data_IF_671238731022
#
_entry.id   IF_671238731022
#
_cell.length_a   1.000
_cell.length_b   1.000
_cell.length_c   1.000
_cell.angle_alpha   90.00
_cell.angle_beta   90.00
_cell.angle_gamma   90.00
#
_symmetry.space_group_name_H-M   'P 1'
#
loop_
_entity.id
_entity.type
_entity.pdbx_description
1 polymer ?
#
# COMPACT_ATOMS: atom_id res chain seq x y z
N UNK A 1 52.88 24.80 4.55
CA UNK A 1 51.64 25.71 4.22
C UNK A 1 50.61 24.12 4.13
N UNK A 2 49.25 24.55 4.64
CA UNK A 2 48.42 23.26 4.24
C UNK A 2 47.86 23.89 3.28
N UNK A 3 47.26 22.78 2.64
CA UNK A 3 45.79 22.95 1.14
C UNK A 3 45.03 21.82 1.70
N UNK A 4 43.33 22.94 1.72
CA UNK A 4 42.66 22.48 2.36
C UNK A 4 41.65 21.54 1.62
N UNK A 5 41.40 19.98 1.54
CA UNK A 5 40.56 19.47 0.87
C UNK A 5 38.81 19.60 0.99
N UNK A 6 38.12 20.61 -0.28
CA UNK A 6 37.11 20.87 -0.31
C UNK A 6 35.99 19.25 -0.62
N UNK A 7 35.45 18.93 0.30
CA UNK A 7 34.29 17.90 0.08
C UNK A 7 33.22 18.54 -0.42
N UNK A 8 33.57 18.12 -2.29
CA UNK A 8 31.93 18.75 -2.23
C UNK A 8 31.18 17.48 -2.54
N UNK A 9 29.67 17.80 -1.86
CA UNK A 9 29.03 16.57 -1.63
C UNK A 9 28.03 16.64 -2.85
N UNK A 10 28.07 15.26 -3.23
CA UNK A 10 27.78 15.31 -4.26
C UNK A 10 25.83 14.84 -4.59
N UNK A 11 25.45 15.74 -5.28
CA UNK A 11 23.71 15.48 -5.11
C UNK A 11 23.16 13.90 -4.79
N UNK A 12 22.04 14.22 -4.05
CA UNK A 12 21.11 13.08 -3.95
C UNK A 12 20.03 12.65 -5.25
N UNK A 13 20.32 11.82 -6.30
CA UNK A 13 19.78 11.69 -7.52
C UNK A 13 18.43 10.63 -7.60
N UNK A 14 17.04 10.85 -7.29
CA UNK A 14 16.08 10.12 -7.26
C UNK A 14 15.35 9.62 -8.86
N UNK A 15 15.56 8.33 -9.07
CA UNK A 15 14.97 7.95 -10.63
C UNK A 15 13.59 7.36 -10.37
N UNK A 16 12.91 8.11 -11.51
CA UNK A 16 11.54 7.15 -11.50
C UNK A 16 11.59 6.66 -12.32
N UNK A 17 11.43 4.77 -11.81
CA UNK A 17 11.81 3.68 -13.03
C UNK A 17 10.42 3.60 -13.94
N UNK A 18 9.25 4.45 -13.69
CA UNK A 18 8.16 3.92 -14.47
C UNK A 18 7.81 5.53 -15.29
N UNK A 19 8.37 6.61 -14.93
CA UNK A 19 8.25 7.90 -16.12
C UNK A 19 9.93 7.97 -16.84
N UNK A 20 11.04 7.54 -16.16
CA UNK A 20 11.86 7.68 -16.38
C UNK A 20 12.60 9.20 -16.16
N UNK A 21 11.86 10.23 -15.48
CA UNK A 21 12.09 11.25 -14.73
C UNK A 21 13.17 11.09 -13.78
N UNK A 22 14.52 12.27 -13.69
CA UNK A 22 15.61 12.40 -12.67
C UNK A 22 15.05 13.46 -11.71
N UNK A 23 15.21 13.54 -10.51
CA UNK A 23 14.67 14.44 -9.60
C UNK A 23 15.93 14.78 -8.56
N UNK A 24 16.65 15.91 -8.79
CA UNK A 24 18.21 15.71 -8.19
C UNK A 24 17.88 16.99 -7.07
N UNK A 25 17.89 16.36 -5.78
CA UNK A 25 18.03 17.26 -4.83
C UNK A 25 19.08 17.81 -4.68
N UNK A 26 19.40 18.92 -4.21
CA UNK A 26 20.57 19.79 -4.10
C UNK A 26 20.95 20.04 -2.53
N UNK A 27 21.81 19.13 -1.51
CA UNK A 27 21.71 19.09 -0.38
C UNK A 27 22.91 20.37 -0.27
N UNK A 28 21.88 21.64 0.02
CA UNK A 28 22.27 23.03 0.55
C UNK A 28 21.93 22.67 2.19
N UNK A 29 23.25 22.40 2.52
CA UNK A 29 23.47 22.61 4.19
C UNK A 29 22.71 23.69 4.98
N UNK A 30 21.60 24.04 5.12
CA UNK A 30 20.68 24.84 6.01
C UNK A 30 19.95 24.30 6.17
N UNK A 31 20.03 22.80 7.35
CA UNK A 31 19.07 22.60 7.88
C UNK A 31 19.73 21.80 9.00
N UNK A 32 19.39 22.30 10.06
CA UNK A 32 19.99 21.58 11.36
C UNK A 32 19.81 20.22 11.08
N UNK A 33 21.18 19.64 11.67
CA UNK A 33 21.29 18.21 12.35
C UNK A 33 20.40 17.46 13.66
N UNK A 34 19.54 17.49 12.85
CA UNK A 34 18.19 16.55 13.59
C UNK A 34 19.07 15.18 13.38
N UNK A 35 19.47 14.06 14.08
CA UNK A 35 19.67 12.80 13.89
C UNK A 35 18.63 12.34 14.24
N UNK A 36 17.92 12.37 12.91
CA UNK A 36 16.48 11.69 12.78
C UNK A 36 16.30 9.89 11.65
N UNK A 37 15.92 9.36 12.98
CA UNK A 37 16.03 7.81 12.16
C UNK A 37 15.83 7.51 10.68
N UNK A 38 16.54 6.93 10.27
CA UNK A 38 16.79 6.16 8.96
C UNK A 38 15.33 6.01 8.79
N UNK A 39 14.32 5.96 9.77
CA UNK A 39 12.86 4.90 9.38
C UNK A 39 12.07 6.40 9.30
N UNK A 40 12.26 7.62 10.02
CA UNK A 40 11.65 8.83 10.04
C UNK A 40 11.68 9.77 8.99
N UNK A 41 13.00 9.43 7.83
CA UNK A 41 13.09 10.17 6.72
C UNK A 41 12.75 9.57 5.91
N UNK A 42 12.31 8.17 6.00
CA UNK A 42 11.99 7.41 4.97
C UNK A 42 10.56 7.72 4.76
N UNK A 43 9.53 7.82 5.94
CA UNK A 43 8.28 8.07 6.62
C UNK A 43 7.88 9.94 5.97
N UNK A 44 8.84 10.84 5.65
CA UNK A 44 8.92 12.04 5.52
C UNK A 44 8.78 11.91 4.25
N UNK A 45 9.76 11.11 3.36
CA UNK A 45 10.05 10.92 1.56
C UNK A 45 8.69 10.57 0.88
N UNK A 46 7.80 9.85 1.80
CA UNK A 46 6.38 9.03 0.84
C UNK A 46 5.36 9.44 1.24
N UNK A 47 5.58 10.51 2.55
CA UNK A 47 4.25 11.33 3.18
C UNK A 47 4.14 12.21 2.37
N UNK A 48 5.39 13.05 2.29
CA UNK A 48 6.05 14.45 1.79
C UNK A 48 5.17 14.82 0.54
N UNK A 49 4.90 14.35 -0.49
CA UNK A 49 4.93 15.04 -1.68
C UNK A 49 3.07 14.76 -2.11
N UNK A 50 2.36 13.64 -1.44
CA UNK A 50 1.13 13.90 -1.22
C UNK A 50 0.20 14.46 -0.74
N UNK A 51 1.02 14.83 0.77
CA UNK A 51 0.58 15.69 2.11
C UNK A 51 0.03 16.89 1.33
N UNK A 52 1.22 17.86 0.58
CA UNK A 52 1.29 18.91 0.01
C UNK A 52 0.00 19.24 -1.24
N UNK A 53 -0.90 18.18 -1.33
CA UNK A 53 -2.16 18.90 -2.24
C UNK A 53 -3.49 18.03 -1.21
N UNK A 54 -3.96 18.96 -0.31
CA UNK A 54 -5.29 18.20 0.16
C UNK A 54 -6.31 17.62 -1.06
N UNK A 55 -6.10 18.44 -2.14
CA UNK A 55 -7.08 18.12 -2.91
C UNK A 55 -6.91 16.31 -4.11
N UNK A 56 -5.81 16.08 -3.83
CA UNK A 56 -5.06 15.26 -4.38
C UNK A 56 -5.41 14.12 -3.08
N UNK A 57 -5.45 14.45 -2.24
CA UNK A 57 -5.53 13.02 -0.94
C UNK A 57 -6.86 12.78 -0.73
N UNK A 58 -8.10 13.82 -0.98
CA UNK A 58 -9.44 13.58 -0.93
C UNK A 58 -10.08 13.23 -1.99
N UNK A 59 -9.46 13.34 -3.34
CA UNK A 59 -9.80 12.66 -4.76
C UNK A 59 -8.70 11.45 -4.56
N UNK A 60 -7.87 11.02 -3.80
CA UNK A 60 -7.43 9.39 -4.06
C UNK A 60 -8.24 8.40 -3.06
N UNK A 61 -8.76 9.37 -1.55
CA UNK A 61 -9.72 8.72 -0.83
C UNK A 61 -10.88 8.58 -0.79
N UNK A 62 -11.35 9.24 -2.54
CA UNK A 62 -13.05 9.23 -2.66
C UNK A 62 -13.01 8.41 -4.22
N UNK A 63 -11.42 7.93 -4.66
CA UNK A 63 -11.39 7.01 -5.63
C UNK A 63 -11.36 5.50 -4.92
N UNK A 64 -10.68 5.62 -3.35
CA UNK A 64 -10.58 4.30 -2.39
C UNK A 64 -12.00 4.32 -1.55
N UNK A 65 -13.19 3.79 -2.50
CA UNK A 65 -14.30 3.40 -2.14
C UNK A 65 -15.00 2.38 -2.84
N UNK A 66 -15.50 1.12 -2.57
CA UNK A 66 -16.47 1.05 -3.18
C UNK A 66 -16.79 -1.10 -2.40
N UNK A 67 -17.04 -1.73 -3.52
CA UNK A 67 -17.59 -3.08 -2.00
C UNK A 67 -16.47 -3.91 -3.49
N UNK A 68 -15.83 -4.62 -2.20
CA UNK A 68 -14.97 -5.63 -2.19
C UNK A 68 -15.35 -6.73 -1.16
N UNK A 69 -15.24 -8.16 -2.07
CA UNK A 69 -14.77 -9.51 -1.47
C UNK A 69 -13.65 -9.66 -0.37
N UNK A 70 -13.82 -9.78 0.84
CA UNK A 70 -12.69 -9.87 1.73
C UNK A 70 -12.82 -11.62 1.89
N UNK A 71 -11.31 -12.08 2.10
CA UNK A 71 -11.50 -13.44 2.63
C UNK A 71 -11.66 -13.33 3.96
N UNK A 72 -12.46 -14.55 4.93
CA UNK A 72 -12.83 -14.72 5.97
C UNK A 72 -11.97 -15.68 6.69
N UNK A 73 -11.00 -14.89 7.09
CA UNK A 73 -9.90 -15.69 7.69
C UNK A 73 -9.73 -16.61 9.12
N UNK A 74 -10.88 -16.46 9.42
CA UNK A 74 -11.67 -17.47 11.05
C UNK A 74 -12.69 -18.75 10.48
N UNK A 75 -12.86 -18.65 9.15
CA UNK A 75 -13.83 -19.42 8.58
C UNK A 75 -13.67 -19.93 8.15
N UNK A 76 -12.22 -20.93 7.46
CA UNK A 76 -11.86 -22.02 6.96
C UNK A 76 -12.51 -23.14 7.14
N UNK A 77 -13.66 -23.74 6.65
CA UNK A 77 -14.21 -24.92 6.33
C UNK A 77 -13.72 -26.46 5.78
N UNK A 78 -12.80 -27.06 6.77
CA UNK A 78 -12.19 -28.04 6.30
C UNK A 78 -13.01 -29.14 6.28
N UNK A 79 -13.21 -29.96 4.64
CA UNK A 79 -14.33 -30.79 4.26
C UNK A 79 -13.02 -31.54 3.68
N UNK A 80 -12.87 -32.44 4.31
CA UNK A 80 -11.58 -33.91 4.02
C UNK A 80 -10.75 -33.42 3.69
N UNK A 81 -10.03 -33.53 2.26
CA UNK A 81 -8.89 -33.14 1.28
C UNK A 81 -9.09 -31.79 1.01
N UNK A 82 -10.33 -30.89 1.25
CA UNK A 82 -10.48 -29.27 0.80
C UNK A 82 -10.44 -28.42 2.10
N UNK A 83 -10.13 -27.30 1.40
CA UNK A 83 -10.12 -26.16 2.33
C UNK A 83 -11.25 -24.89 1.48
N UNK A 84 -12.59 -25.10 2.17
CA UNK A 84 -13.23 -23.88 1.48
C UNK A 84 -12.75 -22.71 1.75
N UNK A 85 -12.64 -21.89 1.36
CA UNK A 85 -12.12 -20.29 1.27
C UNK A 85 -13.61 -20.04 1.01
N UNK A 86 -13.91 -18.94 2.42
CA UNK A 86 -15.21 -18.00 2.67
C UNK A 86 -15.09 -16.74 1.56
N UNK A 87 -15.76 -15.91 0.91
CA UNK A 87 -15.60 -14.58 0.76
C UNK A 87 -16.89 -13.92 1.03
N UNK A 88 -16.71 -12.59 1.93
CA UNK A 88 -17.71 -12.17 1.78
C UNK A 88 -17.55 -10.92 1.72
N UNK A 89 -18.94 -9.78 1.20
CA UNK A 89 -18.90 -8.49 0.67
C UNK A 89 -18.80 -7.45 2.11
N UNK A 90 -17.80 -6.97 2.00
CA UNK A 90 -17.38 -5.74 2.10
C UNK A 90 -17.53 -4.24 1.50
N UNK A 91 -17.60 -3.27 2.08
CA UNK A 91 -18.01 -1.73 1.65
C UNK A 91 -16.61 -1.05 2.36
N UNK A 92 -15.98 -1.18 1.62
CA UNK A 92 -14.45 -1.02 1.71
C UNK A 92 -14.45 0.70 1.43
N UNK A 93 -13.90 1.46 2.43
CA UNK A 93 -13.06 2.84 1.81
C UNK A 93 -11.90 3.41 2.87
N UNK A 94 -11.20 4.19 2.12
CA UNK A 94 -10.00 5.03 2.69
C UNK A 94 -10.26 6.44 3.68
N UNK A 95 -9.76 6.35 5.19
CA UNK A 95 -10.16 7.61 6.21
C UNK A 95 -8.68 8.47 6.21
N UNK A 96 -8.17 9.02 6.76
CA UNK A 96 -7.09 10.01 6.38
C UNK A 96 -5.61 9.05 7.67
N UNK A 97 -6.01 7.88 8.18
CA UNK A 97 -4.94 7.00 9.17
C UNK A 97 -5.49 5.81 8.86
N UNK A 98 -6.54 5.15 7.74
CA UNK A 98 -6.75 4.00 8.05
C UNK A 98 -7.14 3.31 6.88
N UNK A 99 -7.24 1.98 6.43
CA UNK A 99 -8.34 1.78 5.54
C UNK A 99 -9.73 0.85 6.46
N UNK A 100 -10.98 1.53 6.33
CA UNK A 100 -11.85 0.79 6.40
C UNK A 100 -12.65 -0.35 5.75
N UNK A 101 -13.37 -1.00 6.66
CA UNK A 101 -14.29 -1.78 5.74
C UNK A 101 -14.94 -2.54 7.06
N UNK A 102 -16.71 -2.46 6.67
CA UNK A 102 -18.15 -2.71 7.12
C UNK A 102 -18.83 -4.34 6.24
N UNK A 103 -19.50 -4.91 7.42
CA UNK A 103 -20.62 -5.60 6.49
C UNK A 103 -21.15 -4.88 5.65
N UNK A 104 -21.85 -5.77 4.90
CA UNK A 104 -22.99 -4.75 3.85
C UNK A 104 -24.28 -6.05 3.92
N UNK A 105 -25.33 -5.35 4.63
CA UNK A 105 -26.69 -6.23 4.76
C UNK A 105 -27.42 -6.69 3.59
N UNK A 106 -28.04 -7.61 3.25
CA UNK A 106 -28.82 -8.37 2.59
C UNK A 106 -29.55 -6.80 1.26
N UNK A 107 -29.56 -5.52 2.08
CA UNK A 107 -30.27 -4.48 1.52
C UNK A 107 -29.27 -3.18 0.65
N UNK A 108 -27.90 -4.16 0.61
CA UNK A 108 -26.78 -3.35 0.24
C UNK A 108 -26.87 -2.10 0.78
N UNK A 109 -27.01 -2.04 2.16
CA UNK A 109 -26.58 -1.34 3.13
C UNK A 109 -25.06 -1.50 4.01
N UNK A 110 -24.37 -0.40 3.94
CA UNK A 110 -23.13 -0.70 5.54
C UNK A 110 -23.75 -0.94 6.84
N UNK A 111 -23.29 -2.18 7.54
CA UNK A 111 -24.61 -2.65 8.61
C UNK A 111 -22.82 -2.96 9.59
N UNK A 112 -23.13 -2.05 10.68
CA UNK A 112 -22.24 -2.62 12.24
C UNK A 112 -21.43 -1.69 12.00
N UNK A 113 -20.00 -1.82 12.93
CA UNK A 113 -18.82 -1.18 13.56
C UNK A 113 -18.30 -1.42 12.19
N UNK A 114 -17.53 0.10 11.65
CA UNK A 114 -16.19 -0.12 10.69
C UNK A 114 -15.38 -1.52 11.54
N UNK A 115 -14.72 -1.78 10.58
CA UNK A 115 -13.45 -2.47 10.92
C UNK A 115 -11.85 -1.52 10.23
N UNK A 116 -11.10 -1.15 11.41
CA UNK A 116 -9.96 -0.20 10.50
C UNK A 116 -8.93 -1.46 10.90
N UNK A 117 -7.74 -1.04 9.68
CA UNK A 117 -6.68 -1.13 9.52
C UNK A 117 -5.76 -0.02 9.01
N UNK A 118 -4.96 0.12 10.18
CA UNK A 118 -4.37 1.31 10.62
C UNK A 118 -3.05 1.58 9.31
N UNK A 119 -2.97 2.34 8.32
CA UNK A 119 -2.13 2.54 7.30
C UNK A 119 -0.67 1.92 8.29
N UNK A 120 -0.46 2.78 8.76
CA UNK A 120 1.19 3.02 9.85
C UNK A 120 1.02 0.87 10.39
N UNK A 121 0.51 0.23 10.22
CA UNK A 121 0.40 -1.38 10.26
C UNK A 121 0.78 -2.05 8.61
N UNK A 122 0.60 -1.57 7.49
CA UNK A 122 0.63 -2.06 6.10
C UNK A 122 1.83 -1.74 6.17
N UNK A 123 2.74 -3.29 5.89
CA UNK A 123 4.12 -3.19 5.31
C UNK A 123 4.23 -2.99 3.60
N UNK A 124 3.25 -4.09 3.23
CA UNK A 124 3.18 -4.03 1.72
C UNK A 124 1.62 -4.54 1.15
N UNK A 125 1.51 -4.11 0.07
CA UNK A 125 0.39 -3.90 -0.45
C UNK A 125 0.89 -4.85 -2.05
N UNK A 126 0.16 -6.30 -2.10
CA UNK A 126 0.31 -6.44 -3.62
C UNK A 126 -0.41 -7.40 -4.12
N UNK A 127 -0.63 -7.96 -5.30
CA UNK A 127 -1.31 -8.83 -6.13
C UNK A 127 -0.85 -10.24 -5.41
N UNK A 128 -2.09 -11.04 -4.98
CA UNK A 128 -2.49 -12.61 -5.12
C UNK A 128 -2.12 -13.63 -5.89
N UNK A 129 -3.24 -12.84 -6.68
CA UNK A 129 -3.67 -13.37 -8.52
C UNK A 129 -4.08 -12.38 -8.99
N UNK A 130 -4.78 -12.66 -10.19
CA UNK A 130 -5.55 -11.92 -11.19
C UNK A 130 -6.46 -10.63 -10.85
N UNK A 131 -7.02 -11.72 -9.72
CA UNK A 131 -8.32 -10.23 -9.40
C UNK A 131 -8.08 -9.88 -7.87
N UNK A 132 -7.31 -10.75 -6.95
CA UNK A 132 -6.81 -10.60 -6.05
C UNK A 132 -5.53 -9.70 -5.19
N UNK A 133 -5.45 -9.39 -4.40
CA UNK A 133 -4.90 -8.63 -3.27
C UNK A 133 -4.60 -9.02 -2.18
N UNK A 134 -3.46 -8.52 -1.70
CA UNK A 134 -3.16 -8.89 0.03
C UNK A 134 -2.07 -7.59 0.60
N UNK A 135 -2.84 -7.04 1.64
CA UNK A 135 -2.37 -6.28 2.58
C UNK A 135 -1.74 -7.26 3.49
N UNK A 136 0.07 -7.18 3.22
CA UNK A 136 0.61 -7.70 4.74
C UNK A 136 0.57 -6.37 5.81
N UNK A 137 0.03 -6.89 6.70
CA UNK A 137 0.19 -6.05 7.65
C UNK A 137 1.05 -6.85 8.73
N UNK A 138 1.81 -6.00 10.27
CA UNK A 138 3.02 -6.82 10.53
C UNK A 138 2.55 -7.90 11.77
N UNK A 139 0.70 -8.16 12.22
CA UNK A 139 0.62 -8.88 12.88
C UNK A 139 -0.16 -9.87 11.60
N UNK A 140 -0.71 -9.53 10.58
CA UNK A 140 -1.86 -10.31 9.94
C UNK A 140 -1.83 -9.98 8.64
N UNK A 141 -2.37 -10.69 7.83
CA UNK A 141 -2.60 -10.76 6.15
C UNK A 141 -3.80 -10.46 5.98
N UNK A 142 -4.41 -9.50 4.86
CA UNK A 142 -6.02 -9.48 4.61
C UNK A 142 -5.89 -9.58 3.59
N UNK A 143 -6.86 -10.34 2.35
CA UNK A 143 -7.38 -10.53 1.13
C UNK A 143 -8.14 -10.12 0.95
N UNK A 144 -8.00 -9.29 -0.27
CA UNK A 144 -9.43 -8.99 -0.99
C UNK A 144 -9.39 -9.05 -2.67
N UNK A 145 -10.77 -9.84 -2.71
CA UNK A 145 -11.30 -9.78 -4.18
C UNK A 145 -11.92 -8.78 -4.99
N UNK A 146 -11.38 -8.52 -6.35
CA UNK A 146 -12.15 -7.92 -7.01
C UNK A 146 -12.51 -8.20 -8.05
N UNK A 147 -13.43 -6.96 -8.98
CA UNK A 147 -14.11 -7.38 -9.94
C UNK A 147 -13.62 -7.81 -11.17
N UNK A 148 -12.23 -6.84 -11.78
CA UNK A 148 -11.52 -6.73 -12.51
C UNK A 148 -9.88 -7.02 -11.85
N UNK A 149 -8.86 -7.44 -12.58
CA UNK A 149 -7.47 -6.73 -12.61
C UNK A 149 -7.45 -5.40 -12.63
N UNK A 150 -7.96 -4.53 -13.18
CA UNK A 150 -7.98 -2.96 -13.60
C UNK A 150 -8.24 -2.14 -11.65
N UNK A 151 -9.84 -3.10 -11.40
CA UNK A 151 -9.84 -2.60 -10.19
C UNK A 151 -8.66 -3.26 -8.96
N UNK A 152 -8.57 -4.30 -8.89
CA UNK A 152 -7.23 -4.48 -8.13
C UNK A 152 -5.86 -3.64 -8.32
N UNK A 153 -5.45 -3.12 -8.88
CA UNK A 153 -4.41 -2.49 -9.41
C UNK A 153 -4.64 -0.80 -8.88
N UNK A 154 -5.77 -0.38 -9.11
CA UNK A 154 -6.21 0.90 -8.89
C UNK A 154 -6.20 0.72 -7.24
N UNK A 155 -6.53 -0.48 -6.58
CA UNK A 155 -7.02 -0.41 -5.27
C UNK A 155 -5.32 -0.62 -4.40
N UNK A 156 -4.48 -1.10 -5.04
CA UNK A 156 -2.84 -1.18 -4.88
C UNK A 156 -2.36 0.08 -4.99
N UNK A 157 -2.71 0.35 -5.64
CA UNK A 157 -1.94 2.13 -6.07
C UNK A 157 -2.19 2.81 -4.86
N UNK A 158 -3.51 3.41 -4.75
CA UNK A 158 -3.86 4.48 -4.41
C UNK A 158 -3.76 3.72 -2.57
N UNK A 159 -3.99 2.80 -1.90
CA UNK A 159 -3.53 2.35 -0.65
C UNK A 159 -2.07 1.87 -0.91
N UNK A 160 -1.30 1.95 -1.64
CA UNK A 160 0.02 2.35 -1.10
C UNK A 160 0.88 3.94 -1.23
N UNK A 161 -0.11 4.67 -1.71
CA UNK A 161 -0.17 5.80 -1.55
C UNK A 161 -0.74 6.77 -0.61
N UNK A 162 -1.84 6.10 -0.02
CA UNK A 162 -2.31 6.68 1.30
C UNK A 162 -1.36 6.27 2.54
N UNK A 163 -0.47 5.08 2.35
CA UNK A 163 -0.39 4.16 3.77
C UNK A 163 1.06 4.37 3.63
N UNK A 164 2.05 5.10 2.43
CA UNK A 164 3.18 5.76 1.95
C UNK A 164 4.58 3.64 2.18
N UNK A 165 3.10 2.88 1.80
CA UNK A 165 4.05 1.34 2.13
C UNK A 165 4.73 0.84 0.94
N UNK A 166 5.36 -0.03 1.10
CA UNK A 166 5.79 -0.96 -0.43
C UNK A 166 5.16 -1.39 -1.30
N UNK A 167 5.16 -1.38 -2.55
CA UNK A 167 3.66 -2.09 -3.28
C UNK A 167 4.17 -2.69 -4.53
N UNK A 168 3.99 -3.46 -4.91
CA UNK A 168 3.68 -4.22 -6.28
C UNK A 168 2.65 -4.36 -6.96
N UNK A 169 2.44 -4.30 -8.49
CA UNK A 169 1.20 -4.63 -9.09
C UNK A 169 1.20 -5.96 -10.33
N UNK A 170 2.46 -6.61 -10.15
CA UNK A 170 2.97 -7.32 -10.76
C UNK A 170 2.59 -8.88 -10.26
N UNK A 171 1.73 -9.90 -10.90
CA UNK A 171 1.50 -11.10 -9.97
C UNK A 171 2.74 -11.62 -10.43
N UNK A 172 4.05 -12.31 -9.91
CA UNK A 172 4.90 -13.13 -10.00
C UNK A 172 4.59 -14.86 -10.11
N UNK A 173 4.16 -15.22 -11.06
CA UNK A 173 3.93 -16.56 -11.60
C UNK A 173 5.52 -16.70 -11.17
N UNK A 174 5.63 -17.77 -10.36
CA UNK A 174 7.11 -18.69 -10.20
C UNK A 174 6.63 -20.11 -11.15
N UNK A 175 7.06 -19.77 -12.41
CA UNK A 175 7.00 -21.26 -13.05
C UNK A 175 7.82 -22.15 -12.39
N UNK A 176 7.71 -22.83 -11.27
CA UNK A 176 8.00 -24.02 -11.21
C UNK A 176 8.39 -24.84 -12.42
N UNK A 177 9.83 -24.71 -12.57
CA UNK A 177 10.27 -25.93 -13.59
C UNK A 177 10.33 -26.86 -12.67
N UNK A 178 9.36 -28.04 -12.88
CA UNK A 178 10.01 -29.06 -12.34
C UNK A 178 10.93 -30.19 -13.22
N UNK A 179 12.34 -29.89 -12.75
CA UNK A 179 13.60 -30.66 -13.25
C UNK A 179 12.94 -32.20 -13.46
N UNK A 180 13.24 -32.54 -14.55
CA UNK A 180 12.70 -33.63 -14.88
C UNK A 180 13.92 -34.61 -14.85
#
# INVERSE_FOLDING_TARGET
>A
EAEAATSGEEPFVIRNLDTGEIITIPLDGSGEEQDLDPDEVRRKLTFGTISQNPEAWQALKSESRGLLEKLASKTTISFRSYQLCVWQERYVYAEDDALCYQHFSTDMEPVGVPKRIPYSTIEFVGPFDETQFVLKCANRAYTFLCETTESRTRWIKNISQLAGCSASTQVCHKTTTMGH
#
